data_IF_151670999105
#
_entry.id   IF_151670999105
#
_cell.length_a   1.000
_cell.length_b   1.000
_cell.length_c   1.000
_cell.angle_alpha   90.00
_cell.angle_beta   90.00
_cell.angle_gamma   90.00
#
_symmetry.space_group_name_H-M   'P 1'
#
loop_
_entity.id
_entity.type
_entity.pdbx_description
1 polymer ?
#
# COMPACT_ATOMS: atom_id res chain seq x y z
N UNK A 1 33.93 -8.59 -5.77
CA UNK A 1 34.51 -9.01 -3.82
C UNK A 1 36.12 -8.28 -4.02
N UNK A 2 36.23 -8.12 -2.73
CA UNK A 2 37.67 -7.64 -2.30
C UNK A 2 39.11 -8.63 -3.03
N UNK A 3 39.78 -8.45 -3.72
CA UNK A 3 41.18 -9.06 -4.29
C UNK A 3 42.49 -9.39 -3.31
N UNK A 4 41.83 -9.88 -2.82
CA UNK A 4 42.81 -10.46 -1.43
C UNK A 4 44.18 -10.30 -1.60
N UNK A 5 44.47 -11.15 -2.91
CA UNK A 5 45.84 -11.46 -3.47
C UNK A 5 46.66 -10.34 -4.09
N UNK A 6 45.58 -8.74 -4.11
CA UNK A 6 46.68 -7.96 -4.63
C UNK A 6 47.00 -6.93 -3.39
N UNK A 7 45.55 -7.18 -2.72
CA UNK A 7 46.55 -6.19 -1.28
C UNK A 7 47.49 -6.83 -0.52
N UNK A 8 47.60 -8.31 -0.06
CA UNK A 8 48.70 -8.69 -0.17
C UNK A 8 49.96 -8.38 -0.32
N UNK A 9 50.42 -8.29 -1.66
CA UNK A 9 51.27 -8.19 -2.16
C UNK A 9 51.38 -7.01 -2.22
N UNK A 10 50.60 -6.00 -2.09
CA UNK A 10 50.74 -4.87 -1.56
C UNK A 10 51.62 -4.33 -0.28
N UNK A 11 50.63 -5.28 0.91
CA UNK A 11 51.36 -4.90 1.76
C UNK A 11 53.10 -5.21 2.67
N UNK A 12 53.48 -6.73 1.68
CA UNK A 12 54.83 -7.22 1.20
C UNK A 12 55.48 -6.15 0.79
N UNK A 13 54.96 -5.88 -0.10
CA UNK A 13 56.07 -4.73 -0.74
C UNK A 13 55.96 -3.14 -0.09
N UNK A 14 55.21 -3.10 1.01
CA UNK A 14 55.41 -1.79 1.92
C UNK A 14 56.46 -2.53 3.53
N UNK A 15 56.58 -3.34 3.42
CA UNK A 15 57.54 -3.80 4.24
C UNK A 15 57.30 -4.88 5.14
N UNK A 16 55.82 -5.19 5.34
CA UNK A 16 55.44 -6.19 5.74
C UNK A 16 55.92 -8.05 5.57
N UNK A 17 55.71 -8.56 6.68
CA UNK A 17 56.23 -10.32 6.07
C UNK A 17 54.57 -10.67 5.39
N UNK A 18 55.29 -11.96 5.27
CA UNK A 18 54.09 -12.68 4.50
C UNK A 18 53.00 -13.30 5.29
N UNK A 19 53.80 -13.45 6.24
CA UNK A 19 52.54 -13.71 7.54
C UNK A 19 51.88 -12.53 8.31
N UNK A 20 52.50 -11.69 8.58
CA UNK A 20 51.68 -9.92 8.88
C UNK A 20 50.13 -9.73 7.62
N UNK A 21 50.90 -9.79 6.55
CA UNK A 21 50.09 -9.65 5.65
C UNK A 21 48.49 -10.87 5.41
N UNK A 22 48.79 -12.19 5.59
CA UNK A 22 48.18 -12.80 5.00
C UNK A 22 46.98 -12.69 6.64
N UNK A 23 47.45 -12.59 7.80
CA UNK A 23 46.82 -12.37 8.81
C UNK A 23 46.10 -11.35 8.98
N UNK A 24 46.45 -10.20 8.78
CA UNK A 24 46.05 -8.60 8.48
C UNK A 24 44.69 -8.75 7.43
N UNK A 25 44.74 -9.18 6.37
CA UNK A 25 44.14 -9.60 5.20
C UNK A 25 42.63 -10.45 5.55
N UNK A 26 43.38 -11.78 6.43
CA UNK A 26 42.54 -12.40 6.96
C UNK A 26 41.50 -12.29 8.08
N UNK A 27 41.76 -11.37 9.14
CA UNK A 27 41.44 -10.53 10.35
C UNK A 27 39.81 -9.32 8.90
N UNK A 28 40.54 -8.94 8.06
CA UNK A 28 39.70 -8.20 7.09
C UNK A 28 38.22 -8.61 6.82
N UNK A 29 39.10 -9.77 6.07
CA UNK A 29 37.70 -10.54 5.48
C UNK A 29 36.60 -11.58 6.28
N UNK A 30 37.17 -11.61 7.43
CA UNK A 30 36.37 -12.14 8.64
C UNK A 30 35.54 -10.93 9.45
N UNK A 31 36.11 -9.63 9.18
CA UNK A 31 35.06 -8.98 9.80
C UNK A 31 34.14 -8.34 8.57
N UNK A 32 34.57 -8.38 7.40
CA UNK A 32 33.80 -8.14 6.23
C UNK A 32 32.61 -9.11 6.24
N UNK A 33 32.67 -10.05 6.23
CA UNK A 33 31.87 -11.53 6.11
C UNK A 33 30.66 -11.55 6.69
N UNK A 34 31.14 -11.38 8.58
CA UNK A 34 30.54 -11.49 9.69
C UNK A 34 29.55 -10.11 9.89
N UNK A 35 30.27 -8.82 9.77
CA UNK A 35 29.40 -7.63 9.80
C UNK A 35 28.69 -6.53 8.99
N UNK A 36 29.20 -6.98 7.73
CA UNK A 36 28.67 -5.96 6.71
C UNK A 36 28.03 -7.19 5.57
N UNK A 37 26.52 -6.88 5.48
CA UNK A 37 25.45 -6.76 4.24
C UNK A 37 26.29 -6.84 2.52
N UNK A 38 26.39 -7.34 2.10
CA UNK A 38 26.56 -7.41 0.73
C UNK A 38 26.22 -6.77 -0.17
N UNK A 39 26.38 -6.34 -1.53
CA UNK A 39 25.62 -5.81 -2.46
C UNK A 39 24.70 -6.38 -2.93
N UNK A 40 24.77 -7.74 -2.76
CA UNK A 40 23.62 -8.72 -3.38
C UNK A 40 22.62 -8.64 -2.23
N UNK A 41 22.75 -8.65 -0.78
CA UNK A 41 21.79 -8.90 0.51
C UNK A 41 20.82 -7.15 0.06
N UNK A 42 21.51 -5.63 -0.28
CA UNK A 42 20.84 -5.06 -0.34
C UNK A 42 20.33 -4.86 -1.81
N UNK A 43 20.35 -5.19 -2.78
CA UNK A 43 19.78 -5.61 -3.89
C UNK A 43 18.32 -6.58 -3.49
N UNK A 44 18.45 -7.52 -3.14
CA UNK A 44 17.69 -7.99 -2.40
C UNK A 44 16.44 -7.34 -1.49
N UNK A 45 17.07 -7.06 -0.67
CA UNK A 45 15.89 -6.19 0.20
C UNK A 45 15.71 -4.82 -0.36
N UNK A 46 16.22 -4.13 -1.69
CA UNK A 46 15.61 -3.16 -2.80
C UNK A 46 14.30 -4.34 -3.52
N UNK A 47 14.55 -5.39 -3.89
CA UNK A 47 13.52 -6.00 -5.09
C UNK A 47 12.22 -6.41 -3.72
N UNK A 48 12.72 -6.81 -2.62
CA UNK A 48 11.47 -7.15 -2.06
C UNK A 48 10.82 -5.80 -1.10
N UNK A 49 11.48 -4.40 -1.18
CA UNK A 49 10.58 -3.45 -0.75
C UNK A 49 9.72 -2.75 -2.24
N UNK A 50 10.26 -2.81 -3.33
CA UNK A 50 9.71 -2.46 -4.53
C UNK A 50 8.44 -3.13 -4.72
N UNK A 51 8.52 -4.83 -4.55
CA UNK A 51 7.54 -5.98 -4.85
C UNK A 51 6.50 -5.61 -3.23
N UNK A 52 6.90 -4.85 -2.36
CA UNK A 52 5.57 -4.95 -1.29
C UNK A 52 5.42 -3.66 -1.51
N UNK A 53 5.85 -2.14 -2.07
CA UNK A 53 5.30 -1.19 -2.05
C UNK A 53 4.19 -1.16 -3.86
N UNK A 54 4.57 -1.87 -4.46
CA UNK A 54 4.11 -2.45 -5.42
C UNK A 54 2.58 -3.30 -5.39
N UNK A 55 2.30 -3.76 -4.15
CA UNK A 55 1.54 -4.68 -3.50
C UNK A 55 0.15 -3.87 -2.88
N UNK A 56 1.12 -2.95 -1.73
CA UNK A 56 0.53 -1.99 -1.35
C UNK A 56 -0.06 -1.25 -1.95
N UNK A 57 0.43 -0.39 -3.16
CA UNK A 57 -0.22 0.30 -4.06
C UNK A 57 -1.76 -0.08 -4.85
N UNK A 58 -1.42 -1.73 -5.38
CA UNK A 58 -2.53 -2.31 -5.97
C UNK A 58 -3.94 -2.28 -4.48
N UNK A 59 -3.62 -2.91 -3.46
CA UNK A 59 -4.74 -3.44 -2.49
C UNK A 59 -5.07 -1.53 -2.10
N UNK A 60 -4.38 -0.56 -2.21
CA UNK A 60 -5.02 0.81 -1.96
C UNK A 60 -6.22 1.46 -3.39
N UNK A 61 -5.27 0.72 -4.40
CA UNK A 61 -6.62 1.36 -5.94
C UNK A 61 -7.81 0.63 -5.41
N UNK A 62 -7.59 -1.00 -5.11
CA UNK A 62 -8.98 -1.75 -4.74
C UNK A 62 -9.25 -1.58 -3.66
N UNK A 63 -9.12 -0.92 -2.58
CA UNK A 63 -10.12 -0.34 -1.54
C UNK A 63 -10.67 0.92 -1.47
N UNK A 64 -9.98 1.81 -2.59
CA UNK A 64 -10.35 3.11 -3.57
C UNK A 64 -12.11 2.53 -4.14
N UNK A 65 -11.64 1.60 -4.99
CA UNK A 65 -12.37 1.27 -5.71
C UNK A 65 -14.20 0.68 -5.32
N UNK A 66 -13.48 -0.15 -3.91
CA UNK A 66 -14.52 -0.57 -3.01
C UNK A 66 -15.26 0.85 -2.07
N UNK A 67 -14.48 1.20 -1.88
CA UNK A 67 -15.44 2.97 -1.15
C UNK A 67 -16.29 3.66 -1.97
N UNK A 68 -15.84 3.66 -3.53
CA UNK A 68 -16.38 4.09 -4.42
C UNK A 68 -17.55 3.79 -4.61
N UNK A 69 -17.27 2.09 -5.00
CA UNK A 69 -19.21 1.93 -4.91
C UNK A 69 -19.72 1.72 -4.15
N UNK A 70 -19.50 1.23 -2.96
CA UNK A 70 -20.15 1.64 -1.90
C UNK A 70 -21.00 2.70 -1.25
N UNK A 71 -20.09 3.96 -2.02
CA UNK A 71 -20.75 5.24 -1.51
C UNK A 71 -21.86 5.48 -2.91
N UNK A 72 -21.94 5.11 -4.48
CA UNK A 72 -22.52 4.43 -5.50
C UNK A 72 -23.76 3.86 -4.80
N UNK A 73 -23.43 2.66 -3.91
CA UNK A 73 -24.67 2.28 -3.32
C UNK A 73 -24.98 2.95 -2.45
N UNK A 74 -25.05 3.92 -1.51
CA UNK A 74 -25.70 4.98 -0.56
C UNK A 74 -26.55 5.64 -1.13
N UNK A 75 -25.48 6.40 -2.37
CA UNK A 75 -26.48 7.20 -2.70
C UNK A 75 -27.72 6.62 -3.68
N UNK A 76 -27.43 5.67 -4.28
CA UNK A 76 -28.74 5.02 -4.64
C UNK A 76 -29.89 4.49 -4.06
N UNK A 77 -29.94 4.52 -2.74
CA UNK A 77 -30.46 4.18 -1.30
C UNK A 77 -31.23 4.87 -0.93
N UNK A 78 -30.80 6.25 -1.24
CA UNK A 78 -31.04 7.29 -0.29
C UNK A 78 -32.00 7.77 -1.97
N UNK A 79 -31.50 7.74 -2.73
CA UNK A 79 -32.88 7.93 -4.17
C UNK A 79 -33.81 7.86 -3.87
N UNK A 80 -33.60 6.04 -4.08
CA UNK A 80 -34.63 5.34 -3.52
C UNK A 80 -35.69 5.10 -2.44
N UNK A 81 -35.18 6.06 -1.52
CA UNK A 81 -35.99 6.20 -0.50
C UNK A 81 -36.67 7.95 -0.20
N UNK A 82 -36.08 8.82 -1.13
CA UNK A 82 -36.37 9.76 -1.75
C UNK A 82 -37.83 9.68 -2.44
N UNK A 83 -38.02 8.62 -3.58
CA UNK A 83 -38.84 8.17 -4.48
C UNK A 83 -39.87 7.46 -3.40
N UNK A 84 -39.31 6.54 -2.96
CA UNK A 84 -40.75 6.09 -2.52
C UNK A 84 -41.40 7.10 -1.14
N UNK A 85 -40.35 7.88 0.01
CA UNK A 85 -41.51 9.36 0.76
C UNK A 85 -42.14 10.00 -0.19
N UNK A 86 -41.74 10.13 -1.64
CA UNK A 86 -42.50 11.51 -2.45
C UNK A 86 -44.22 10.35 -2.90
N UNK A 87 -44.13 9.13 -3.24
CA UNK A 87 -44.77 8.20 -3.63
C UNK A 87 -45.99 8.36 -1.95
N UNK A 88 -45.68 8.07 -0.91
CA UNK A 88 -46.12 8.21 -0.15
C UNK A 88 -46.70 9.26 0.21
N UNK A 89 -46.28 10.11 0.14
CA UNK A 89 -47.29 11.91 0.32
C UNK A 89 -47.97 12.35 -0.61
N UNK A 90 -47.62 11.40 -1.97
CA UNK A 90 -48.38 11.93 -2.99
C UNK A 90 -50.11 10.98 -3.23
N UNK A 91 -49.94 9.91 -2.52
CA UNK A 91 -51.13 8.82 -2.02
C UNK A 91 -51.97 9.62 -1.13
N UNK A 92 -51.29 10.36 0.31
CA UNK A 92 -51.78 11.41 1.53
C UNK A 92 -52.61 12.45 0.72
N UNK A 93 -52.01 12.60 -0.02
CA UNK A 93 -52.47 13.88 -0.85
C UNK A 93 -53.62 13.61 -1.80
N UNK A 94 -53.82 12.82 -2.55
CA UNK A 94 -54.85 12.07 -3.10
C UNK A 94 -56.32 11.83 -2.16
N UNK A 95 -55.94 11.97 -1.00
CA UNK A 95 -57.03 10.88 -0.16
C UNK A 95 -57.25 12.34 0.72
N UNK A 96 -56.65 13.12 0.76
CA UNK A 96 -56.59 14.57 1.38
C UNK A 96 -57.62 15.42 0.49
N UNK A 97 -57.36 15.29 -0.63
CA UNK A 97 -58.47 16.63 -1.62
C UNK A 97 -59.24 15.54 -2.04
N UNK A 98 -59.57 14.23 -1.91
CA UNK A 98 -60.65 13.35 -1.94
C UNK A 98 -62.25 13.88 -0.70
N UNK A 99 -61.31 13.96 0.54
CA UNK A 99 -62.15 14.05 1.72
C UNK A 99 -62.48 15.93 1.98
N UNK A 100 -61.58 16.91 1.08
CA UNK A 100 -61.78 18.29 0.99
C UNK A 100 -62.57 18.73 -0.26
N UNK A 101 -62.96 17.80 -1.14
CA UNK A 101 -64.26 17.73 -1.99
C UNK A 101 -65.61 17.31 -1.64
N UNK A 102 -65.50 16.24 -0.58
CA UNK A 102 -66.46 15.90 -0.57
C UNK A 102 -66.94 16.83 0.90
N UNK A 103 -66.17 17.59 1.69
CA UNK A 103 -66.57 18.25 2.58
C UNK A 103 -67.31 20.00 2.10
N UNK A 104 -66.69 20.29 0.70
CA UNK A 104 -67.17 21.66 0.20
C UNK A 104 -68.57 21.38 -0.51
N UNK A 105 -68.79 20.21 -0.79
CA UNK A 105 -70.49 19.90 -1.33
C UNK A 105 -71.32 19.56 -0.37
N UNK A 106 -70.89 19.60 1.13
CA UNK A 106 -71.84 19.35 2.33
C UNK A 106 -72.21 20.81 3.03
N UNK A 107 -71.83 21.99 2.73
CA UNK A 107 -71.29 23.22 3.05
C UNK A 107 -71.75 24.17 2.61
#
# INVERSE_FOLDING_TARGET
>A
MINAMRYTKDLIKSGFTAEQANTAIKVLLEIMDNKFSTKSDIDLVRKDIKFEVTQLRSEMKELKSEMKSDIQRLDQKIDHMGDKLTIRLSGVMVVLFSIFGVLTKMI
#
